data_IF_065779532823
#
_entry.id   IF_065779532823
#
_cell.length_a   1.000
_cell.length_b   1.000
_cell.length_c   1.000
_cell.angle_alpha   90.00
_cell.angle_beta   90.00
_cell.angle_gamma   90.00
#
_symmetry.space_group_name_H-M   'P 1'
#
loop_
_entity.id
_entity.type
_entity.pdbx_description
1 polymer ?
#
# COMPACT_ATOMS: atom_id res chain seq x y z
N UNK A 1 -0.07 18.39 0.44
CA UNK A 1 -1.36 17.62 1.51
C UNK A 1 -0.34 17.67 3.02
N UNK A 2 -1.29 18.29 4.15
CA UNK A 2 -0.17 18.10 5.51
C UNK A 2 -0.64 16.89 5.94
N UNK A 3 0.63 16.58 6.67
CA UNK A 3 0.63 15.75 7.97
C UNK A 3 0.24 16.08 9.26
N UNK A 4 -0.97 15.84 9.67
CA UNK A 4 -1.05 16.09 10.70
C UNK A 4 -0.29 15.48 12.05
N UNK A 5 -0.25 15.85 13.33
CA UNK A 5 0.14 15.51 14.28
C UNK A 5 -1.22 15.04 15.44
N UNK A 6 -1.13 14.12 16.25
CA UNK A 6 -1.75 14.13 17.41
C UNK A 6 -1.00 13.42 18.55
N UNK A 7 -1.97 12.92 19.84
CA UNK A 7 -1.28 12.37 20.51
C UNK A 7 -2.31 11.51 21.00
N UNK A 8 -1.72 9.68 21.62
CA UNK A 8 -2.44 8.71 21.99
C UNK A 8 -3.38 9.03 23.35
N UNK A 9 -4.27 8.63 23.54
CA UNK A 9 -5.16 8.40 24.54
C UNK A 9 -4.29 6.91 25.61
N UNK A 10 -4.48 7.78 26.83
CA UNK A 10 -4.00 6.74 27.37
C UNK A 10 -4.88 5.50 27.56
N UNK A 11 -4.64 3.89 28.01
CA UNK A 11 -5.31 2.57 28.28
C UNK A 11 -6.65 2.64 27.50
N UNK A 12 -6.43 3.07 26.03
CA UNK A 12 -7.75 3.04 24.94
C UNK A 12 -6.75 1.84 24.27
N UNK A 13 -5.97 1.38 24.03
CA UNK A 13 -5.10 0.20 23.12
C UNK A 13 -5.73 -0.95 23.57
N UNK A 14 -6.19 -1.78 22.11
CA UNK A 14 -6.68 -3.40 21.75
C UNK A 14 -5.73 -3.61 20.78
N UNK A 15 -5.62 -5.10 20.50
CA UNK A 15 -4.84 -6.19 19.77
C UNK A 15 -5.76 -6.04 18.69
N UNK A 16 -4.97 -5.72 17.30
CA UNK A 16 -5.98 -5.54 16.21
C UNK A 16 -6.11 -6.63 15.84
N UNK A 17 -5.38 -8.09 15.90
CA UNK A 17 -4.69 -9.15 15.83
C UNK A 17 -3.62 -9.43 15.37
N UNK A 18 -2.92 -10.54 14.38
CA UNK A 18 -1.76 -11.68 14.54
C UNK A 18 -0.91 -10.83 13.17
N UNK A 19 -0.73 -9.55 13.08
CA UNK A 19 0.41 -8.87 12.29
C UNK A 19 1.32 -8.69 12.99
N UNK A 20 2.26 -9.14 12.07
CA UNK A 20 3.99 -9.21 12.47
C UNK A 20 4.41 -7.72 13.57
N UNK A 21 3.63 -6.69 13.54
CA UNK A 21 4.13 -5.45 13.97
C UNK A 21 3.32 -5.12 14.77
N UNK A 22 2.27 -5.81 15.84
CA UNK A 22 1.56 -5.88 17.46
C UNK A 22 0.98 -4.52 16.73
N UNK A 23 0.51 -4.13 16.13
CA UNK A 23 -0.51 -3.08 15.80
C UNK A 23 -1.73 -3.08 16.23
N UNK A 24 -2.36 -1.70 17.05
CA UNK A 24 -3.41 -1.44 17.93
C UNK A 24 -4.06 -0.80 17.79
N UNK A 25 -5.34 -1.29 17.64
CA UNK A 25 -6.47 0.49 17.83
C UNK A 25 -6.54 0.85 19.08
N UNK A 26 -6.24 2.11 18.98
CA UNK A 26 -6.59 2.98 20.12
C UNK A 26 -7.21 4.12 19.48
N UNK A 27 -7.73 5.03 20.62
CA UNK A 27 -8.39 6.77 20.73
C UNK A 27 -6.72 7.46 20.35
N UNK A 28 -7.20 8.05 19.76
CA UNK A 28 -5.54 9.28 19.33
C UNK A 28 -6.82 10.60 19.62
N UNK A 29 -6.05 11.70 19.84
CA UNK A 29 -6.52 12.75 19.55
C UNK A 29 -5.66 13.99 18.53
N UNK A 30 -6.64 14.29 17.36
CA UNK A 30 -5.94 15.44 16.51
C UNK A 30 -6.64 16.57 16.56
N UNK A 31 -6.18 17.55 16.80
CA UNK A 31 -6.61 19.46 16.85
C UNK A 31 -7.69 19.00 17.32
N UNK A 32 -7.73 18.47 18.51
CA UNK A 32 -8.54 18.80 19.57
C UNK A 32 -9.86 17.49 19.74
N UNK A 33 -10.00 16.51 18.69
CA UNK A 33 -10.75 15.70 18.18
C UNK A 33 -10.73 14.50 18.37
N UNK A 34 -11.39 13.33 19.05
CA UNK A 34 -10.94 12.20 19.44
C UNK A 34 -11.45 11.21 18.22
N UNK A 35 -10.88 10.43 17.69
CA UNK A 35 -10.59 9.60 16.40
C UNK A 35 -10.47 7.95 17.15
N UNK A 36 -10.96 6.98 16.02
CA UNK A 36 -10.15 5.90 16.48
C UNK A 36 -9.19 5.37 15.63
N UNK A 37 -8.22 4.95 15.68
CA UNK A 37 -7.02 4.66 14.74
C UNK A 37 -6.02 3.78 15.07
N UNK A 38 -5.63 2.92 14.23
CA UNK A 38 -4.29 1.73 14.43
C UNK A 38 -3.12 1.94 14.48
N UNK A 39 -2.69 2.18 15.70
CA UNK A 39 -1.23 2.69 16.01
C UNK A 39 0.31 1.51 15.34
N UNK A 40 0.93 1.95 15.05
CA UNK A 40 2.11 0.90 15.11
C UNK A 40 3.40 1.37 15.95
N UNK A 41 4.27 0.75 16.46
CA UNK A 41 5.72 1.00 17.36
C UNK A 41 6.46 0.18 16.13
N UNK A 42 6.86 1.12 15.36
CA UNK A 42 7.87 0.67 14.49
C UNK A 42 9.08 1.98 14.54
N UNK A 43 10.20 1.49 13.55
CA UNK A 43 11.33 2.31 14.01
C UNK A 43 11.13 3.99 13.14
N UNK A 44 11.62 4.84 13.61
CA UNK A 44 11.29 5.82 13.28
C UNK A 44 11.02 6.52 11.83
N UNK A 45 12.22 5.56 11.03
CA UNK A 45 12.18 5.45 9.49
C UNK A 45 11.12 4.93 8.69
N UNK A 46 10.52 3.95 9.44
CA UNK A 46 9.48 3.04 8.44
C UNK A 46 8.37 3.97 9.43
N UNK A 47 8.41 5.13 10.37
CA UNK A 47 7.09 5.48 10.49
C UNK A 47 6.90 6.56 9.90
N UNK A 48 8.00 7.67 9.07
CA UNK A 48 7.79 8.44 8.28
C UNK A 48 7.44 7.66 7.07
N UNK A 49 8.22 6.55 6.70
CA UNK A 49 8.04 6.64 5.41
C UNK A 49 6.51 6.26 5.38
N UNK A 50 5.68 5.37 6.68
CA UNK A 50 4.62 4.98 6.35
C UNK A 50 3.28 6.77 6.19
N UNK A 51 4.25 7.96 7.08
CA UNK A 51 3.48 8.62 6.99
C UNK A 51 3.80 9.37 5.89
N UNK A 52 4.51 9.46 5.24
CA UNK A 52 5.04 9.76 3.48
C UNK A 52 4.34 9.22 2.38
N UNK A 53 4.41 7.67 2.65
CA UNK A 53 3.57 6.99 1.06
C UNK A 53 1.93 7.11 1.12
N UNK A 54 1.48 6.95 2.47
CA UNK A 54 0.09 7.19 3.10
C UNK A 54 -0.06 8.47 2.50
N UNK A 55 0.26 9.71 2.96
CA UNK A 55 -0.14 10.73 1.85
C UNK A 55 0.32 10.85 0.63
N UNK A 56 0.91 10.35 0.01
CA UNK A 56 1.75 10.53 -1.40
C UNK A 56 0.23 9.60 -2.19
N UNK A 57 -0.31 8.29 -1.41
CA UNK A 57 -1.10 7.70 -2.48
C UNK A 57 -2.41 8.72 -2.19
N UNK A 58 -3.17 9.44 -1.09
CA UNK A 58 -3.83 10.19 -1.46
C UNK A 58 -3.86 11.26 -2.09
N UNK A 59 -2.59 11.38 -2.24
CA UNK A 59 -2.40 12.94 -2.79
C UNK A 59 -2.42 12.03 -4.44
N UNK A 60 -1.97 11.24 -5.18
CA UNK A 60 -2.45 10.54 -5.92
C UNK A 60 -4.12 9.80 -6.52
N UNK A 61 -5.15 10.21 -5.36
CA UNK A 61 -5.99 9.89 -5.60
C UNK A 61 -6.19 8.49 -5.02
N UNK A 62 -5.36 7.96 -4.39
CA UNK A 62 -6.20 6.14 -4.08
C UNK A 62 -6.47 6.16 -2.85
N UNK A 63 -7.46 5.34 -2.75
CA UNK A 63 -7.96 5.18 -1.06
C UNK A 63 -6.42 4.72 -0.30
N UNK A 64 -6.46 5.72 0.63
CA UNK A 64 -5.51 5.16 1.90
C UNK A 64 -6.24 5.57 3.34
N UNK A 65 -6.14 5.17 4.76
CA UNK A 65 -6.78 5.57 5.47
C UNK A 65 -5.47 6.82 6.10
N UNK A 66 -6.04 8.23 6.46
CA UNK A 66 -5.08 9.30 7.02
C UNK A 66 -4.46 8.97 7.92
N UNK A 67 -2.59 8.92 7.47
CA UNK A 67 -1.90 8.98 8.31
C UNK A 67 -1.82 9.93 9.49
N UNK A 68 -1.20 9.82 10.74
CA UNK A 68 -1.19 10.66 11.69
C UNK A 68 0.42 10.21 12.31
N UNK A 69 0.85 11.26 12.36
CA UNK A 69 1.99 11.70 13.18
C UNK A 69 1.71 11.37 14.85
N UNK A 70 2.03 10.52 15.52
CA UNK A 70 1.74 10.21 16.82
C UNK A 70 3.17 10.69 17.68
N UNK A 71 3.00 11.59 18.74
CA UNK A 71 4.42 11.92 19.80
C UNK A 71 3.36 11.19 21.12
N UNK A 72 4.02 10.53 21.74
CA UNK A 72 4.08 10.03 23.27
C UNK A 72 5.42 9.66 23.37
N UNK A 73 5.15 10.66 24.80
CA UNK A 73 6.21 10.23 25.83
C UNK A 73 7.54 10.26 25.68
N UNK A 74 8.15 11.17 24.39
CA UNK A 74 8.97 11.57 23.96
C UNK A 74 9.29 10.33 22.23
N UNK A 75 8.13 9.47 22.49
CA UNK A 75 8.53 8.46 21.38
C UNK A 75 7.36 8.94 20.18
N UNK A 76 8.45 8.63 18.75
CA UNK A 76 6.83 8.88 17.51
C UNK A 76 6.40 8.15 17.30
N UNK A 77 5.35 7.60 16.60
CA UNK A 77 4.84 6.51 16.61
C UNK A 77 3.83 6.69 14.90
N UNK A 78 3.43 5.60 14.56
CA UNK A 78 2.42 6.36 13.60
C UNK A 78 1.09 5.34 13.34
N UNK A 79 0.29 6.57 13.16
CA UNK A 79 -1.28 5.79 12.94
C UNK A 79 -1.87 6.56 11.94
N UNK A 80 -2.70 5.37 11.81
CA UNK A 80 -3.76 5.76 10.34
C UNK A 80 -5.51 5.92 11.15
N UNK A 81 -5.73 6.46 10.66
CA UNK A 81 -7.22 6.48 11.20
C UNK A 81 -8.13 5.38 10.73
N UNK A 82 -8.67 4.62 11.48
CA UNK A 82 -9.33 3.17 11.61
C UNK A 82 -10.15 3.36 10.48
N UNK A 83 -10.46 2.38 9.33
CA UNK A 83 -10.91 2.62 8.66
C UNK A 83 -12.34 1.86 8.47
N UNK A 84 -12.42 1.14 9.81
CA UNK A 84 -13.53 0.38 9.83
C UNK A 84 -13.93 -1.15 9.52
N UNK A 85 -13.46 -1.70 8.42
CA UNK A 85 -13.26 -2.65 7.90
C UNK A 85 -11.80 -3.59 7.42
N UNK A 86 -12.13 -4.64 7.44
CA UNK A 86 -10.79 -5.95 7.56
C UNK A 86 -10.22 -5.91 6.59
N UNK A 87 -8.81 -6.42 7.08
CA UNK A 87 -8.14 -6.62 5.09
C UNK A 87 -9.05 -7.87 5.05
N UNK A 88 -8.29 -7.99 3.36
CA UNK A 88 -8.79 -9.00 2.28
C UNK A 88 -8.30 -10.08 3.15
N UNK A 89 -7.45 -11.05 3.60
CA UNK A 89 -7.47 -12.12 3.99
C UNK A 89 -8.28 -12.45 5.12
N UNK A 90 -8.30 -12.11 6.10
CA UNK A 90 -9.56 -11.87 7.04
C UNK A 90 -10.52 -11.35 6.64
N UNK A 91 -11.33 -10.94 5.76
CA UNK A 91 -12.71 -10.97 5.22
C UNK A 91 -13.26 -11.82 4.50
N UNK A 92 -12.06 -12.76 4.12
CA UNK A 92 -12.41 -13.89 3.01
C UNK A 92 -11.64 -15.49 3.91
N UNK A 93 -11.52 -15.01 4.86
CA UNK A 93 -11.31 -16.42 6.36
C UNK A 93 -10.01 -16.76 5.95
N UNK A 94 -9.30 -15.94 5.39
CA UNK A 94 -7.79 -17.08 5.01
C UNK A 94 -7.05 -17.26 6.18
N UNK A 95 -6.64 -18.55 5.93
CA UNK A 95 -5.61 -18.62 6.78
C UNK A 95 -4.59 -19.94 6.77
N UNK A 96 -3.69 -20.29 7.16
CA UNK A 96 -2.82 -21.40 6.89
C UNK A 96 -2.85 -22.21 6.91
N UNK A 97 -4.57 -23.24 7.60
CA UNK A 97 -5.00 -24.47 8.23
C UNK A 97 -6.15 -24.81 6.67
N UNK A 98 -6.08 -23.99 5.78
CA UNK A 98 -7.42 -24.11 4.52
C UNK A 98 -6.48 -25.07 3.64
N UNK A 99 -6.83 -26.33 3.26
CA UNK A 99 -6.53 -27.08 2.44
C UNK A 99 -6.02 -26.31 1.12
N UNK A 100 -5.02 -27.01 0.11
CA UNK A 100 -4.68 -26.65 -1.09
C UNK A 100 -5.46 -25.83 -1.86
N UNK A 101 -5.69 -27.13 -2.46
CA UNK A 101 -7.22 -26.72 -2.90
C UNK A 101 -8.32 -25.77 -2.80
N UNK A 102 -8.33 -25.35 -1.41
CA UNK A 102 -8.87 -24.05 -1.33
C UNK A 102 -8.54 -22.43 -1.31
N UNK A 103 -7.01 -22.71 -0.81
CA UNK A 103 -6.52 -21.66 -1.43
C UNK A 103 -5.85 -20.92 -2.40
N UNK A 104 -6.04 -21.89 -3.43
CA UNK A 104 -5.78 -21.89 -4.29
C UNK A 104 -7.13 -20.77 -4.87
N UNK A 105 -8.41 -22.03 -5.27
CA UNK A 105 -9.93 -20.63 -5.04
C UNK A 105 -9.77 -19.62 -4.53
N UNK A 106 -9.57 -19.32 -3.18
CA UNK A 106 -9.34 -18.07 -2.52
C UNK A 106 -8.55 -17.14 -3.26
N UNK A 107 -7.06 -17.88 -3.54
CA UNK A 107 -6.57 -16.80 -4.18
C UNK A 107 -7.35 -16.08 -5.73
N UNK A 108 -7.85 -17.25 -6.61
CA UNK A 108 -8.37 -16.88 -7.42
C UNK A 108 -9.40 -15.80 -6.92
N UNK A 109 -10.35 -16.13 -6.42
CA UNK A 109 -10.95 -14.33 -5.72
C UNK A 109 -10.47 -13.67 -5.33
N UNK A 110 -9.56 -13.57 -4.69
CA UNK A 110 -9.17 -12.58 -4.24
C UNK A 110 -7.64 -11.66 -5.48
N UNK A 111 -7.53 -12.43 -6.29
CA UNK A 111 -7.60 -12.26 -8.05
C UNK A 111 -8.64 -11.06 -8.60
N UNK A 112 -9.33 -11.73 -8.92
CA UNK A 112 -10.24 -11.37 -9.25
C UNK A 112 -10.95 -9.71 -8.84
N UNK A 113 -11.49 -9.89 -7.45
CA UNK A 113 -11.46 -8.52 -6.68
C UNK A 113 -10.31 -7.75 -6.61
N UNK A 114 -9.65 -7.55 -6.27
CA UNK A 114 -8.34 -6.68 -6.52
C UNK A 114 -8.36 -6.24 -8.05
N UNK A 115 -8.10 -7.20 -9.27
CA UNK A 115 -8.35 -6.65 -10.83
C UNK A 115 -9.24 -5.99 -11.15
N UNK A 116 -10.97 -6.49 -9.99
CA UNK A 116 -12.43 -5.50 -10.40
C UNK A 116 -12.29 -3.56 -10.13
N UNK A 117 -11.28 -3.58 -9.08
CA UNK A 117 -11.29 -2.24 -8.86
C UNK A 117 -10.73 -0.97 -9.74
N UNK A 118 -11.20 0.11 -9.75
CA UNK A 118 -10.56 0.90 -11.04
C UNK A 118 -9.03 1.37 -10.92
N UNK A 119 -8.89 1.30 -9.90
CA UNK A 119 -7.64 2.29 -9.37
C UNK A 119 -6.78 1.15 -9.21
N UNK A 120 -6.66 -0.22 -9.60
CA UNK A 120 -5.67 -1.33 -9.05
C UNK A 120 -4.11 -1.22 -9.87
N UNK A 121 -4.87 -0.78 -11.19
CA UNK A 121 -3.87 -0.88 -12.37
C UNK A 121 -2.80 0.51 -11.73
N UNK A 122 -3.52 1.64 -11.15
CA UNK A 122 -2.83 3.24 -10.70
C UNK A 122 -2.11 2.85 -8.92
N UNK A 123 -2.44 2.15 -8.67
CA UNK A 123 -1.77 1.03 -7.19
C UNK A 123 -0.72 0.58 -7.81
N UNK A 124 -0.67 -0.13 -8.67
CA UNK A 124 0.43 -0.93 -9.15
C UNK A 124 1.84 0.16 -9.36
N UNK A 125 1.45 1.15 -10.56
CA UNK A 125 2.20 1.85 -10.56
C UNK A 125 2.55 2.86 -9.53
N UNK A 126 1.95 2.83 -8.60
CA UNK A 126 2.16 3.97 -7.41
C UNK A 126 3.29 3.03 -6.57
N UNK A 127 3.02 1.69 -6.29
CA UNK A 127 3.85 0.57 -5.50
C UNK A 127 5.37 1.28 -6.14
N UNK A 128 5.50 0.43 -7.40
CA UNK A 128 6.77 0.82 -8.06
C UNK A 128 6.95 2.24 -7.99
N UNK A 129 6.46 2.88 -8.31
CA UNK A 129 6.96 4.60 -7.73
C UNK A 129 7.74 4.54 -6.19
N UNK A 130 7.06 4.23 -5.69
CA UNK A 130 7.55 3.81 -3.97
C UNK A 130 8.85 2.85 -4.13
N UNK A 131 8.44 2.06 -4.17
CA UNK A 131 9.67 0.82 -4.61
C UNK A 131 8.89 -0.16 -3.12
N UNK A 132 7.91 -0.51 -3.32
CA UNK A 132 7.08 -0.99 -2.55
C UNK A 132 7.78 -2.74 -2.30
N UNK A 133 8.41 -3.05 -1.39
CA UNK A 133 8.49 -4.19 -1.22
C UNK A 133 7.61 -5.80 -1.04
N UNK A 134 6.74 -5.22 -0.25
CA UNK A 134 6.24 -5.96 0.82
C UNK A 134 4.50 -5.74 0.47
N UNK A 135 3.66 -5.23 -0.51
CA UNK A 135 2.41 -5.49 -0.55
C UNK A 135 1.97 -6.95 -0.81
N UNK A 136 1.03 -6.90 -0.27
CA UNK A 136 0.70 -7.93 -0.03
C UNK A 136 -1.10 -8.15 0.07
N UNK A 137 -2.02 -9.25 0.17
CA UNK A 137 -3.03 -9.67 0.32
C UNK A 137 -3.55 -9.06 2.18
N UNK A 138 -2.74 -9.05 2.44
CA UNK A 138 -2.91 -8.37 4.28
C UNK A 138 -3.07 -6.84 3.81
N UNK A 139 -2.42 -6.21 2.83
CA UNK A 139 -1.77 -4.89 2.69
C UNK A 139 -3.66 -4.26 1.98
N UNK A 140 -4.67 -5.46 1.60
CA UNK A 140 -5.39 -4.00 0.98
C UNK A 140 -6.85 -4.54 2.49
N UNK A 141 -7.31 -3.18 2.39
CA UNK A 141 -8.47 -3.34 3.32
C UNK A 141 -9.99 -3.55 2.45
N UNK A 142 -10.79 -3.97 2.59
CA UNK A 142 -12.45 -4.64 2.13
C UNK A 142 -13.49 -5.29 2.68
N UNK A 143 -14.32 -4.16 2.28
CA UNK A 143 -15.82 -4.64 3.54
C UNK A 143 -16.42 -5.13 2.24
N UNK A 144 -16.22 -5.00 1.28
CA UNK A 144 -17.00 -5.74 0.58
C UNK A 144 -17.48 -4.83 -1.05
N UNK A 145 -17.32 -3.38 -0.52
CA UNK A 145 -18.06 -2.64 -1.77
C UNK A 145 -15.85 -1.36 -1.94
N UNK A 146 -16.05 -0.71 -0.78
CA UNK A 146 -14.75 0.02 -0.61
C UNK A 146 -13.51 -0.93 -0.06
N UNK A 147 -12.42 0.08 -0.52
CA UNK A 147 -11.65 -1.09 -0.30
C UNK A 147 -10.55 0.21 0.24
N UNK A 148 -9.01 -0.17 0.51
CA UNK A 148 -7.99 0.96 0.57
C UNK A 148 -6.88 0.21 0.74
N UNK A 149 -5.59 1.30 0.52
CA UNK A 149 -4.52 0.86 0.68
C UNK A 149 -3.57 1.09 1.79
N UNK A 150 -2.82 -0.34 2.41
CA UNK A 150 -2.46 -0.05 4.01
C UNK A 150 -1.23 0.03 3.64
N UNK A 151 -0.11 -0.37 4.57
CA UNK A 151 1.28 -0.72 4.86
C UNK A 151 2.27 -0.36 4.24
N UNK A 152 2.86 0.86 4.42
CA UNK A 152 3.66 1.38 3.46
C UNK A 152 5.24 1.13 4.08
N UNK A 153 5.27 0.80 5.37
CA UNK A 153 6.42 0.47 5.79
C UNK A 153 7.75 0.06 5.14
N UNK A 154 7.45 -1.05 4.40
CA UNK A 154 8.95 -1.55 3.52
C UNK A 154 9.10 -0.73 1.80
N UNK A 155 9.43 0.52 1.90
CA UNK A 155 9.22 0.98 0.99
C UNK A 155 10.26 2.14 0.80
N UNK A 156 10.56 3.07 0.00
CA UNK A 156 11.47 4.10 -0.15
C UNK A 156 12.94 3.22 -0.22
N UNK A 157 12.99 2.16 -1.27
CA UNK A 157 14.54 1.77 -0.96
C UNK A 157 14.79 1.06 0.51
N UNK A 158 14.33 1.40 0.96
CA UNK A 158 14.91 0.67 2.71
C UNK A 158 14.69 -0.94 2.92
N UNK A 159 13.90 -1.14 2.29
CA UNK A 159 13.92 -2.84 1.79
C UNK A 159 14.00 -3.38 0.38
N UNK A 160 14.68 -4.78 0.42
CA UNK A 160 15.03 -5.03 -1.06
C UNK A 160 13.40 -4.96 -2.11
N UNK A 161 13.07 -4.89 -2.92
CA UNK A 161 11.69 -4.91 -3.78
C UNK A 161 11.84 -6.38 -4.37
N UNK A 162 10.25 -6.86 -4.16
CA UNK A 162 9.59 -8.19 -4.44
C UNK A 162 8.99 -8.04 -5.92
N UNK A 163 8.01 -9.25 -6.28
CA UNK A 163 7.57 -9.21 -7.32
C UNK A 163 6.02 -8.06 -6.65
N UNK A 164 5.72 -7.39 -7.61
CA UNK A 164 4.10 -6.69 -7.21
C UNK A 164 3.30 -7.45 -7.21
N UNK A 165 2.85 -7.50 -6.31
CA UNK A 165 1.35 -8.25 -6.08
C UNK A 165 0.28 -8.21 -7.13
N UNK A 166 -0.01 -7.11 -7.69
CA UNK A 166 -1.32 -6.42 -8.01
C UNK A 166 -0.90 -7.04 -9.69
N UNK A 167 0.43 -7.11 -10.14
CA UNK A 167 0.63 -7.80 -10.93
C UNK A 167 0.98 -9.36 -11.39
N UNK A 168 1.25 -9.81 -10.17
CA UNK A 168 1.26 -11.32 -10.18
C UNK A 168 -0.43 -12.01 -10.07
N UNK A 169 -1.37 -10.90 -9.00
CA UNK A 169 -2.68 -11.24 -9.12
C UNK A 169 -3.38 -11.34 -10.35
N UNK A 170 -2.92 -10.29 -11.69
CA UNK A 170 -3.15 -9.78 -12.50
C UNK A 170 -3.06 -11.53 -13.74
N UNK A 171 -1.83 -11.62 -13.87
CA UNK A 171 -1.32 -12.77 -14.66
C UNK A 171 -1.79 -13.98 -13.47
N UNK A 172 -2.55 -14.47 -12.93
CA UNK A 172 -3.30 -15.38 -11.98
C UNK A 172 -5.05 -15.38 -12.49
N UNK A 173 -5.47 -13.91 -12.62
CA UNK A 173 -6.73 -13.62 -13.18
C UNK A 173 -7.14 -13.75 -14.39
N UNK A 174 -5.84 -13.94 -15.25
CA UNK A 174 -5.76 -14.20 -16.83
C UNK A 174 -6.41 -12.54 -16.91
N UNK A 175 -5.95 -11.13 -16.33
CA UNK A 175 -6.07 -10.33 -16.73
C UNK A 175 -4.67 -9.20 -17.20
N UNK A 176 -3.64 -9.95 -17.13
CA UNK A 176 -2.49 -9.58 -17.54
C UNK A 176 -2.38 -8.50 -18.50
N UNK A 177 -2.81 -8.68 -19.39
CA UNK A 177 -2.83 -7.36 -20.97
C UNK A 177 -3.06 -6.51 -20.34
N UNK A 178 -4.55 -6.38 -19.58
CA UNK A 178 -5.66 -5.05 -18.88
C UNK A 178 -5.05 -3.91 -18.45
N UNK A 179 -4.05 -5.27 -17.16
CA UNK A 179 -3.73 -4.11 -16.30
C UNK A 179 -2.23 -3.79 -16.07
N UNK A 180 -1.52 -4.70 -17.01
CA UNK A 180 -0.69 -3.65 -18.01
C UNK A 180 -0.57 -2.75 -18.75
N UNK A 181 -1.27 -2.48 -19.73
CA UNK A 181 -1.83 -1.45 -20.43
C UNK A 181 -2.58 -0.40 -19.21
N UNK A 182 -3.06 -0.68 -18.68
CA UNK A 182 -4.28 0.70 -17.61
C UNK A 182 -2.53 1.01 -16.89
N UNK A 183 -1.55 0.39 -15.98
CA UNK A 183 -0.83 0.36 -15.00
C UNK A 183 0.08 1.56 -15.99
N UNK A 184 0.55 1.24 -17.28
CA UNK A 184 1.40 1.43 -18.16
C UNK A 184 1.03 3.44 -18.49
N UNK A 185 -0.43 3.31 -18.44
CA UNK A 185 -1.05 4.26 -18.65
C UNK A 185 -1.03 5.33 -17.36
N UNK A 186 -1.07 4.81 -16.14
CA UNK A 186 -1.17 5.25 -15.10
C UNK A 186 0.37 6.08 -14.40
N UNK A 187 1.04 4.91 -15.20
CA UNK A 187 2.35 5.29 -14.93
C UNK A 187 2.56 6.16 -15.45
N UNK A 188 2.77 6.86 -16.33
CA UNK A 188 2.52 8.12 -17.25
C UNK A 188 2.05 8.98 -16.80
N UNK A 189 0.40 8.95 -16.12
CA UNK A 189 0.02 10.46 -15.56
C UNK A 189 -0.23 10.33 -14.18
N UNK A 190 0.83 9.37 -13.60
CA UNK A 190 1.16 9.93 -11.91
C UNK A 190 1.73 11.24 -11.93
N UNK A 191 1.12 12.10 -11.13
CA UNK A 191 1.27 13.80 -11.13
C UNK A 191 2.82 13.17 -10.12
N UNK A 192 4.17 14.11 -11.31
CA UNK A 192 5.41 13.82 -10.93
C UNK A 192 5.95 14.75 -9.55
N UNK A 193 4.63 16.05 -9.80
CA UNK A 193 4.86 17.55 -8.16
C UNK A 193 4.14 16.45 -6.96
N UNK A 194 3.47 15.83 -7.21
CA UNK A 194 2.58 15.26 -6.08
C UNK A 194 3.90 15.21 -4.71
N UNK A 195 5.16 14.42 -4.50
CA UNK A 195 5.97 14.35 -3.76
C UNK A 195 6.16 15.43 -2.99
N UNK A 196 5.85 16.91 -3.22
CA UNK A 196 6.58 18.03 -3.06
C UNK A 196 5.28 18.89 -2.39
N UNK A 197 3.83 18.64 -2.56
CA UNK A 197 2.79 18.78 -2.00
C UNK A 197 2.42 18.24 -0.80
N UNK A 198 3.68 17.36 -0.33
CA UNK A 198 3.51 16.75 1.09
C UNK A 198 4.24 17.63 2.14
N UNK A 199 3.50 18.58 2.73
CA UNK A 199 3.88 19.50 3.95
C UNK A 199 4.07 18.00 5.40
N UNK A 200 5.28 18.07 6.32
CA UNK A 200 5.54 17.47 7.06
C UNK A 200 5.60 18.48 8.24
N UNK A 201 5.56 18.18 9.41
CA UNK A 201 5.44 19.30 10.67
C UNK A 201 6.76 19.52 10.66
N UNK A 202 6.98 20.58 11.36
CA UNK A 202 8.35 21.51 11.44
C UNK A 202 9.39 20.52 11.99
N UNK A 203 9.20 19.41 12.61
CA UNK A 203 10.23 18.59 13.47
C UNK A 203 10.62 17.22 12.60
N UNK A 204 9.81 17.31 11.06
CA UNK A 204 10.32 16.02 10.51
C UNK A 204 10.73 16.68 9.11
N UNK A 205 11.91 15.62 8.22
CA UNK A 205 11.98 16.11 6.69
C UNK A 205 11.78 15.30 6.07
N UNK A 206 10.95 15.51 4.41
CA UNK A 206 10.96 14.43 4.14
C UNK A 206 11.43 14.44 2.76
N UNK A 207 12.76 15.61 2.67
CA UNK A 207 13.30 15.86 1.48
C UNK A 207 14.27 14.55 0.46
N UNK A 208 14.47 13.58 1.23
CA UNK A 208 15.45 12.28 0.82
C UNK A 208 14.03 11.68 0.29
N UNK A 209 12.97 11.43 1.06
CA UNK A 209 11.97 10.60 0.29
C UNK A 209 11.02 11.47 -0.83
N UNK A 210 11.14 13.00 -1.14
CA UNK A 210 10.42 13.41 -2.19
C UNK A 210 11.77 13.33 -3.27
N UNK A 211 12.97 13.68 -3.00
CA UNK A 211 14.18 13.06 -3.98
C UNK A 211 13.90 11.87 -4.68
N UNK A 212 14.13 10.38 -3.49
CA UNK A 212 14.09 9.39 -4.37
C UNK A 212 12.63 9.06 -5.16
N UNK A 213 11.52 9.27 -4.55
CA UNK A 213 9.95 9.63 -5.72
C UNK A 213 10.25 10.13 -7.08
N UNK A 214 10.92 10.96 -6.75
CA UNK A 214 11.10 11.96 -7.86
C UNK A 214 11.70 10.82 -8.70
N UNK A 215 13.18 10.72 -8.40
CA UNK A 215 14.21 9.49 -9.30
C UNK A 215 13.44 8.44 -9.65
N UNK A 216 12.08 7.29 -8.71
CA UNK A 216 11.38 6.37 -9.21
C UNK A 216 10.62 7.13 -10.08
N UNK A 217 9.90 8.04 -10.22
CA UNK A 217 9.34 8.16 -11.37
C UNK A 217 9.78 8.36 -12.92
N UNK A 218 11.07 8.59 -12.73
CA UNK A 218 11.96 8.35 -14.30
C UNK A 218 11.74 7.14 -14.59
N UNK A 219 11.78 6.66 -15.78
CA UNK A 219 11.15 5.57 -16.45
C UNK A 219 10.26 4.39 -15.48
N UNK A 220 9.31 5.21 -14.88
CA UNK A 220 8.68 4.22 -14.07
C UNK A 220 7.35 3.22 -15.39
N UNK A 221 6.94 3.95 -16.26
CA UNK A 221 6.12 3.22 -17.28
C UNK A 221 7.29 1.52 -17.91
N UNK A 222 8.12 1.99 -17.89
CA UNK A 222 9.06 0.50 -18.35
C UNK A 222 9.54 -0.69 -16.81
N UNK A 223 8.93 0.04 -15.80
CA UNK A 223 9.22 -1.15 -15.05
C UNK A 223 7.80 -1.40 -14.61
N UNK A 224 6.70 -0.81 -15.00
CA UNK A 224 5.84 -1.13 -15.06
C UNK A 224 5.05 -2.08 -15.56
N UNK A 225 5.90 -2.14 -17.04
CA UNK A 225 5.80 -2.83 -18.44
C UNK A 225 7.10 -4.18 -17.86
N UNK A 226 7.85 -4.07 -17.22
CA UNK A 226 8.91 -5.23 -17.25
C UNK A 226 8.11 -6.19 -16.62
N UNK A 227 7.09 -6.18 -15.37
CA UNK A 227 6.42 -7.09 -14.67
C UNK A 227 5.56 -7.92 -15.23
N UNK A 228 5.62 -7.93 -16.69
CA UNK A 228 4.46 -8.38 -17.31
C UNK A 228 5.40 -8.81 -18.85
N UNK A 229 6.76 -9.59 -18.35
CA UNK A 229 7.40 -9.89 -19.54
C UNK A 229 6.75 -10.85 -20.55
N UNK A 230 6.66 -10.69 -22.07
CA UNK A 230 6.66 -11.24 -23.35
C UNK A 230 7.75 -12.13 -22.82
N UNK A 231 7.01 -13.27 -24.18
CA UNK A 231 8.07 -14.29 -24.81
C UNK A 231 9.19 -13.18 -26.25
N UNK A 232 10.39 -13.50 -25.99
CA UNK A 232 11.13 -12.65 -26.65
C UNK A 232 11.58 -13.42 -28.27
N UNK A 233 10.42 -14.29 -28.78
CA UNK A 233 10.37 -15.01 -29.30
C UNK A 233 8.91 -15.31 -30.01
N UNK A 234 8.87 -13.75 -31.09
CA UNK A 234 7.33 -14.86 -31.79
C UNK A 234 7.18 -16.09 -32.14
N UNK A 235 7.85 -16.97 -32.20
CA UNK A 235 7.96 -18.39 -32.68
C UNK A 235 7.47 -19.07 -31.72
N UNK A 236 7.81 -18.92 -30.74
CA UNK A 236 7.89 -19.77 -29.00
C UNK A 236 6.32 -19.90 -28.29
N UNK A 237 5.40 -19.73 -29.06
CA UNK A 237 4.11 -19.32 -29.20
C UNK A 237 3.49 -20.59 -30.05
N UNK A 238 3.98 -21.07 -30.68
CA UNK A 238 3.19 -21.80 -32.10
C UNK A 238 3.39 -23.35 -31.25
N UNK A 239 4.34 -23.66 -30.43
CA UNK A 239 4.45 -25.19 -30.17
C UNK A 239 3.51 -25.61 -29.21
N UNK A 240 2.30 -25.82 -29.41
CA UNK A 240 1.02 -26.03 -28.54
C UNK A 240 -0.17 -25.90 -28.93
N UNK A 241 -0.29 -26.98 -30.32
CA UNK A 241 -1.79 -27.16 -30.10
C UNK A 241 -1.47 -28.60 -30.44
#
# INVERSE_FOLDING_TARGET
MKLRAGTLVPNTETPVGDGVNAAVRAVIRVDGISHLAIVKRIPLQAVLAECFCGLLFRVWGLPTPEPILIQDNGDVLFASMDAGYPNLKKRLGWNDQIPEGQQQALLKFCADIVCSWTDSAQAMAADEAIANGDRNLGNFLWDGTEHAYIDHERTLGLYPQRANIIAELAKFAGKADEIERAGVAAALMLDASAPTRITPPESVDFSTFVTYVAQQLQGLAGRVLARFPKPTDLLSGIDGS
#
